data_IF_301521485292
#
_entry.id   IF_301521485292
#
_cell.length_a   1.000
_cell.length_b   1.000
_cell.length_c   1.000
_cell.angle_alpha   90.00
_cell.angle_beta   90.00
_cell.angle_gamma   90.00
#
_symmetry.space_group_name_H-M   'P 1'
#
loop_
_entity.id
_entity.type
_entity.pdbx_description
1 polymer ?
#
# COMPACT_ATOMS: atom_id res chain seq x y z
N UNK A 1 -3.46 19.87 -18.89
CA UNK A 1 -4.90 19.65 -18.86
C UNK A 1 -5.60 20.19 -17.97
N UNK A 2 -6.72 21.12 -17.66
CA UNK A 2 -7.22 21.69 -16.33
C UNK A 2 -8.16 20.62 -16.29
N UNK A 3 -7.79 19.63 -14.95
CA UNK A 3 -8.56 18.43 -14.50
C UNK A 3 -8.02 17.89 -13.47
N UNK A 4 -8.29 17.93 -12.14
CA UNK A 4 -7.84 17.81 -10.83
C UNK A 4 -7.30 16.38 -10.34
N UNK A 5 -8.35 15.50 -11.32
CA UNK A 5 -8.16 13.58 -11.32
C UNK A 5 -8.57 12.88 -12.72
N UNK A 6 -8.02 11.88 -12.54
CA UNK A 6 -8.07 10.78 -13.86
C UNK A 6 -9.26 10.94 -14.38
N UNK A 7 -10.08 10.56 -13.49
CA UNK A 7 -11.78 10.13 -13.66
C UNK A 7 -12.08 11.39 -14.45
N UNK A 8 -11.66 12.48 -14.11
CA UNK A 8 -12.35 13.96 -14.40
C UNK A 8 -11.73 14.29 -16.08
N UNK A 9 -10.51 13.88 -15.98
CA UNK A 9 -9.50 13.56 -17.23
C UNK A 9 -10.34 12.16 -18.55
N UNK A 10 -10.03 11.34 -17.76
CA UNK A 10 -10.85 10.49 -18.59
C UNK A 10 -12.17 10.43 -19.15
N UNK A 11 -13.31 11.08 -18.48
CA UNK A 11 -14.18 12.02 -18.91
C UNK A 11 -13.90 12.70 -20.26
N UNK A 12 -13.19 13.88 -19.89
CA UNK A 12 -13.16 14.35 -21.09
C UNK A 12 -12.28 13.89 -22.86
N UNK A 13 -11.75 12.63 -22.17
CA UNK A 13 -11.17 11.88 -23.72
C UNK A 13 -12.46 11.02 -23.93
N UNK A 14 -12.99 10.49 -23.74
CA UNK A 14 -14.22 9.68 -23.52
C UNK A 14 -15.41 10.38 -24.43
N UNK A 15 -15.47 11.70 -23.67
CA UNK A 15 -16.32 12.97 -25.09
C UNK A 15 -15.62 13.32 -26.32
N UNK A 16 -14.57 13.20 -26.42
CA UNK A 16 -13.48 13.50 -27.64
C UNK A 16 -13.36 12.00 -28.62
N UNK A 17 -13.96 10.88 -27.96
CA UNK A 17 -13.68 9.41 -28.59
C UNK A 17 -12.49 9.06 -28.79
N UNK A 18 -11.70 9.79 -27.82
CA UNK A 18 -10.61 9.17 -27.26
C UNK A 18 -10.52 7.76 -26.45
N UNK A 19 -8.99 7.05 -26.60
CA UNK A 19 -9.55 5.63 -25.49
C UNK A 19 -9.13 6.37 -23.96
N UNK A 20 -10.03 6.13 -22.95
CA UNK A 20 -9.48 6.54 -21.90
C UNK A 20 -8.17 6.09 -21.35
N UNK A 21 -7.72 6.59 -20.39
CA UNK A 21 -6.06 6.07 -19.65
C UNK A 21 -6.31 5.45 -18.39
N UNK A 22 -5.59 4.21 -18.36
CA UNK A 22 -5.65 2.94 -17.53
C UNK A 22 -5.31 3.89 -15.97
N UNK A 23 -5.97 2.85 -15.05
CA UNK A 23 -4.95 3.46 -13.70
C UNK A 23 -3.93 1.91 -13.48
N UNK A 24 -3.04 2.96 -13.04
CA UNK A 24 -1.82 1.56 -12.99
C UNK A 24 -1.65 1.18 -11.27
N UNK A 25 -1.67 0.22 -10.87
CA UNK A 25 -1.38 -0.01 -9.75
C UNK A 25 -0.31 -0.94 -9.91
N UNK A 26 0.93 -0.72 -8.88
CA UNK A 26 2.40 -1.67 -8.71
C UNK A 26 2.15 -1.94 -7.60
N UNK A 27 2.31 -3.34 -7.28
CA UNK A 27 2.27 -4.39 -6.42
C UNK A 27 4.00 -4.91 -6.23
N UNK A 28 4.08 -4.77 -4.67
CA UNK A 28 5.34 -5.74 -4.23
C UNK A 28 5.12 -7.06 -3.66
N UNK A 29 4.91 -8.02 -3.92
CA UNK A 29 4.66 -8.72 -2.68
C UNK A 29 5.98 -8.98 -1.81
N UNK A 30 7.13 -9.17 -1.78
CA UNK A 30 8.23 -8.75 -0.78
C UNK A 30 9.33 -7.75 -1.25
N UNK A 31 8.44 -6.44 -0.30
CA UNK A 31 9.43 -4.93 -0.32
C UNK A 31 10.61 -5.26 0.14
N UNK A 32 10.92 -6.18 1.36
CA UNK A 32 11.97 -6.43 2.16
C UNK A 32 13.17 -6.46 1.58
N UNK A 33 13.26 -7.55 0.30
CA UNK A 33 13.82 -7.53 -0.58
C UNK A 33 14.88 -6.49 -1.14
N UNK A 34 14.29 -5.58 -1.64
CA UNK A 34 14.52 -4.29 -1.88
C UNK A 34 15.52 -3.45 -1.50
N UNK A 35 15.05 -3.10 0.02
CA UNK A 35 15.42 -2.24 0.89
C UNK A 35 16.86 -2.97 1.47
N UNK A 36 17.52 -4.57 0.77
CA UNK A 36 18.90 -5.08 0.97
C UNK A 36 20.30 -3.62 0.60
N UNK A 37 19.81 -3.39 -0.64
CA UNK A 37 20.71 -2.39 -1.01
C UNK A 37 20.65 -1.38 -1.10
N UNK A 38 21.96 -0.43 -0.15
CA UNK A 38 21.84 0.97 -0.03
C UNK A 38 21.03 1.97 -1.26
N UNK A 39 21.69 1.33 -2.40
CA UNK A 39 21.45 2.60 -3.74
C UNK A 39 19.81 2.30 -4.19
N UNK A 40 19.77 1.09 -4.25
CA UNK A 40 17.95 0.61 -4.93
C UNK A 40 16.95 1.54 -3.35
N UNK A 41 17.60 0.88 -2.29
CA UNK A 41 16.97 1.53 -1.49
C UNK A 41 16.43 3.55 -1.74
N UNK A 42 17.57 3.87 -1.94
CA UNK A 42 17.17 5.23 -1.90
C UNK A 42 16.76 5.97 -3.31
N UNK A 43 16.89 5.29 -4.10
CA UNK A 43 15.77 5.43 -5.37
C UNK A 43 14.55 5.20 -5.26
N UNK A 44 14.09 4.21 -5.13
CA UNK A 44 12.86 3.61 -4.05
C UNK A 44 12.12 4.38 -3.52
N UNK A 45 12.91 5.12 -2.42
CA UNK A 45 12.24 5.92 -1.19
C UNK A 45 12.07 7.25 -1.78
N UNK A 46 12.60 7.73 -2.34
CA UNK A 46 12.55 9.03 -3.16
C UNK A 46 11.78 8.64 -4.47
N UNK A 47 11.68 7.58 -4.93
CA UNK A 47 10.28 7.44 -5.73
C UNK A 47 8.82 7.60 -5.52
N UNK A 48 8.83 6.57 -3.76
CA UNK A 48 8.05 6.42 -3.76
C UNK A 48 7.35 8.10 -2.36
N UNK A 49 8.33 8.82 -2.30
CA UNK A 49 8.02 9.90 -1.76
C UNK A 49 7.65 10.71 -3.06
N UNK A 50 7.80 10.29 -4.28
CA UNK A 50 7.00 11.34 -5.28
C UNK A 50 5.78 10.78 -5.67
N UNK A 51 5.93 9.39 -5.39
CA UNK A 51 4.19 9.13 -5.63
C UNK A 51 3.47 9.47 -4.74
N UNK A 52 3.53 9.33 -3.44
CA UNK A 52 2.46 9.63 -2.38
C UNK A 52 2.08 10.82 -2.51
N UNK A 53 3.27 12.17 -3.10
CA UNK A 53 2.40 13.48 -3.40
C UNK A 53 1.79 13.78 -4.56
N UNK A 54 1.96 12.46 -5.73
CA UNK A 54 0.95 13.05 -7.14
C UNK A 54 0.15 12.04 -7.40
N UNK A 55 0.31 10.47 -7.10
CA UNK A 55 -0.52 9.29 -7.63
C UNK A 55 -1.78 9.28 -7.48
N UNK A 56 -2.48 9.92 -6.69
CA UNK A 56 -3.99 9.83 -6.10
C UNK A 56 -4.80 10.59 -7.24
N UNK A 57 -4.17 11.85 -7.44
CA UNK A 57 -4.75 12.55 -8.86
C UNK A 57 -4.71 11.60 -9.91
N UNK A 58 -3.55 10.83 -10.57
CA UNK A 58 -2.98 10.25 -11.92
C UNK A 58 -3.61 9.19 -11.82
N UNK A 59 -4.07 8.64 -10.51
CA UNK A 59 -4.94 7.30 -10.61
C UNK A 59 -3.86 6.12 -10.47
N UNK A 60 -2.30 6.94 -10.07
CA UNK A 60 -1.48 5.48 -10.16
C UNK A 60 -1.25 5.05 -8.29
N UNK A 61 -1.55 3.74 -7.88
CA UNK A 61 -1.73 3.10 -6.79
C UNK A 61 -0.66 2.39 -6.37
N UNK A 62 -0.12 2.42 -5.29
CA UNK A 62 1.25 1.38 -4.45
C UNK A 62 0.18 0.62 -3.59
N UNK A 63 0.70 -0.50 -3.52
CA UNK A 63 0.38 -1.93 -2.88
C UNK A 63 1.88 -2.62 -2.37
N UNK A 64 2.23 -2.10 -1.27
CA UNK A 64 3.53 -2.89 -0.88
C UNK A 64 3.49 -4.22 0.18
N UNK A 65 3.69 -4.99 -0.20
CA UNK A 65 3.12 -6.23 0.98
C UNK A 65 4.98 -6.25 1.44
N UNK A 66 5.02 -7.17 2.49
CA UNK A 66 6.34 -7.84 2.78
C UNK A 66 6.48 -9.13 4.40
N UNK A 67 6.64 -9.94 4.52
CA UNK A 67 6.79 -10.67 5.27
C UNK A 67 7.48 -10.32 6.38
N UNK A 68 8.35 -9.46 6.94
CA UNK A 68 9.44 -8.83 7.47
C UNK A 68 9.03 -7.59 8.02
N UNK A 69 8.23 -7.58 9.37
CA UNK A 69 7.88 -5.89 9.78
C UNK A 69 9.14 -5.46 10.43
N UNK A 70 10.45 -4.77 9.90
CA UNK A 70 11.22 -4.64 10.37
C UNK A 70 11.19 -2.70 9.92
N UNK A 71 11.76 -2.16 11.15
CA UNK A 71 11.56 -0.81 10.69
C UNK A 71 12.59 -0.80 9.72
N UNK A 72 13.21 -0.95 9.27
CA UNK A 72 14.42 -0.71 8.23
C UNK A 72 13.81 -0.92 6.99
N UNK A 73 12.29 -1.65 6.95
CA UNK A 73 11.52 -2.17 5.66
C UNK A 73 10.38 -0.96 5.71
N UNK A 74 9.88 -0.69 6.70
CA UNK A 74 9.21 0.41 7.24
C UNK A 74 9.14 1.49 7.53
N UNK A 75 9.87 1.79 6.75
CA UNK A 75 10.90 3.16 6.97
C UNK A 75 9.75 4.37 7.11
N UNK A 76 10.59 5.34 8.01
CA UNK A 76 9.63 6.89 7.98
C UNK A 76 8.62 7.45 6.96
N UNK A 77 9.71 7.27 5.33
CA UNK A 77 8.89 7.63 4.72
C UNK A 77 8.06 6.86 3.69
N UNK A 78 8.10 5.33 3.84
CA UNK A 78 7.10 4.73 3.56
C UNK A 78 5.69 4.88 4.56
N UNK A 79 5.65 5.30 5.93
CA UNK A 79 5.22 5.52 6.31
C UNK A 79 4.23 6.69 6.44
N UNK A 80 4.88 8.04 5.81
CA UNK A 80 4.41 9.16 5.97
C UNK A 80 3.77 9.49 4.20
N UNK A 81 4.24 8.46 3.44
CA UNK A 81 3.60 8.55 2.23
C UNK A 81 2.28 7.33 1.70
N UNK A 82 2.34 6.38 2.35
CA UNK A 82 1.56 5.33 2.61
C UNK A 82 0.54 5.26 3.52
N UNK A 83 -0.71 5.84 3.94
CA UNK A 83 -1.75 5.86 4.90
C UNK A 83 -2.03 4.86 5.25
N UNK A 84 -2.66 4.09 4.28
CA UNK A 84 -3.32 2.81 4.64
C UNK A 84 -2.46 1.59 4.80
N UNK A 85 -3.00 0.75 6.11
CA UNK A 85 -1.88 -0.09 6.10
C UNK A 85 -3.23 -1.63 6.50
N UNK A 86 -2.55 -2.50 6.56
CA UNK A 86 -3.31 -3.79 6.72
C UNK A 86 -2.32 -5.06 7.23
N UNK A 87 -2.83 -5.52 8.76
CA UNK A 87 -2.05 -6.16 9.29
C UNK A 87 -2.39 -7.91 9.17
N UNK A 88 -1.99 -8.43 8.52
CA UNK A 88 -2.46 -10.06 8.92
C UNK A 88 -2.17 -10.43 10.45
N UNK A 89 -2.55 -11.46 10.72
CA UNK A 89 -1.46 -12.03 11.96
C UNK A 89 -0.25 -11.54 12.18
N UNK A 90 0.35 -11.36 12.90
CA UNK A 90 2.05 -10.68 13.25
C UNK A 90 2.41 -12.00 14.26
N UNK A 91 3.89 -12.18 14.36
CA UNK A 91 4.42 -13.02 15.17
C UNK A 91 4.60 -12.99 16.31
N UNK A 92 4.49 -11.39 16.77
CA UNK A 92 5.00 -10.64 18.24
C UNK A 92 3.84 -9.24 18.01
N UNK A 93 3.75 -8.91 19.29
CA UNK A 93 3.00 -7.26 19.13
C UNK A 93 4.17 -6.48 18.95
N UNK A 94 5.45 -6.35 18.83
CA UNK A 94 6.44 -6.11 18.38
C UNK A 94 6.55 -5.65 16.57
N UNK A 95 5.98 -6.68 15.78
CA UNK A 95 5.87 -6.27 14.73
C UNK A 95 4.47 -5.57 14.00
N UNK A 96 3.06 -6.17 14.77
CA UNK A 96 2.31 -5.36 14.82
C UNK A 96 2.29 -3.88 15.32
N UNK A 97 3.10 -3.19 16.01
CA UNK A 97 3.16 -1.94 16.48
C UNK A 97 4.59 -1.32 14.91
N UNK A 98 5.24 -2.20 14.83
CA UNK A 98 5.92 -1.47 13.68
C UNK A 98 5.11 -1.26 12.30
N UNK A 99 4.46 -1.70 11.90
CA UNK A 99 3.26 -1.98 11.00
C UNK A 99 2.62 -0.68 11.13
N UNK A 100 1.81 -0.63 12.30
CA UNK A 100 0.60 0.66 12.96
C UNK A 100 1.44 2.17 13.58
N UNK A 101 2.97 2.19 12.99
CA UNK A 101 3.63 3.11 13.79
C UNK A 101 3.62 2.95 15.00
N UNK A 102 3.64 2.37 15.75
CA UNK A 102 3.93 2.21 17.13
C UNK A 102 2.73 2.12 18.49
N UNK A 103 1.69 2.42 17.31
CA UNK A 103 0.33 2.53 18.09
C UNK A 103 -0.37 1.63 18.43
N UNK A 104 -0.65 0.14 17.98
CA UNK A 104 -1.16 -0.80 18.05
C UNK A 104 -0.61 -2.69 18.04
N UNK A 105 -0.90 -3.22 18.68
CA UNK A 105 -0.41 -4.31 18.93
C UNK A 105 -1.40 -5.47 18.40
N UNK A 106 -2.74 -5.44 18.13
CA UNK A 106 -3.85 -5.72 18.26
C UNK A 106 -3.36 -7.28 17.14
N UNK A 107 -2.49 -7.03 16.23
CA UNK A 107 -2.33 -8.17 15.13
C UNK A 107 -1.83 -8.91 15.18
N UNK A 108 -1.47 -9.38 16.59
CA UNK A 108 -0.50 -10.29 17.21
C UNK A 108 -1.64 -11.52 17.90
N UNK A 109 -3.32 -10.74 17.73
CA UNK A 109 -3.91 -11.60 18.57
C UNK A 109 -4.86 -12.14 17.78
N UNK A 110 -4.54 -11.52 16.33
CA UNK A 110 -5.48 -12.42 15.07
C UNK A 110 -5.65 -13.73 15.36
N UNK A 111 -6.62 -14.27 14.23
CA UNK A 111 -7.15 -15.73 14.34
C UNK A 111 -5.82 -16.42 13.31
N UNK A 112 -5.49 -15.51 11.98
CA UNK A 112 -5.06 -16.33 10.90
C UNK A 112 -6.06 -16.22 9.83
N UNK A 113 -5.57 -16.88 8.87
CA UNK A 113 -6.37 -17.64 7.98
C UNK A 113 -7.27 -16.79 7.17
N UNK A 114 -6.54 -14.89 6.91
CA UNK A 114 -7.30 -13.91 6.41
C UNK A 114 -7.91 -13.12 7.06
N UNK A 115 -8.26 -13.19 8.74
CA UNK A 115 -8.03 -12.66 9.57
C UNK A 115 -7.44 -11.47 9.86
N UNK A 116 -7.91 -10.00 9.60
CA UNK A 116 -6.90 -8.45 9.55
C UNK A 116 -7.38 -7.50 9.98
N UNK A 117 -6.12 -7.00 10.01
CA UNK A 117 -6.39 -5.04 10.65
C UNK A 117 -6.33 -4.41 9.59
N UNK A 118 -7.26 -3.49 9.66
CA UNK A 118 -7.19 -2.34 8.53
C UNK A 118 -7.04 -1.09 9.07
N UNK A 119 -5.92 -0.16 8.70
CA UNK A 119 -6.04 1.09 9.56
C UNK A 119 -6.10 2.10 8.42
N UNK A 120 -6.90 2.83 9.03
CA UNK A 120 -6.87 4.12 7.84
C UNK A 120 -7.35 5.26 8.27
N UNK A 121 -5.59 6.11 8.77
CA UNK A 121 -5.92 7.42 9.70
C UNK A 121 -6.10 7.26 10.94
N UNK A 122 -6.73 7.60 12.14
CA UNK A 122 -6.92 6.79 13.12
C UNK A 122 -7.86 5.84 13.54
N UNK A 123 -8.90 5.46 12.28
CA UNK A 123 -9.65 4.09 12.41
C UNK A 123 -9.03 3.08 12.41
N UNK A 124 -9.44 2.20 13.11
CA UNK A 124 -8.90 0.67 12.80
C UNK A 124 -10.06 0.01 13.15
N UNK A 125 -10.10 -1.10 11.94
CA UNK A 125 -11.38 -2.23 11.77
C UNK A 125 -10.79 -3.47 12.03
N UNK A 126 -11.36 -4.29 12.17
CA UNK A 126 -10.98 -5.57 11.85
C UNK A 126 -11.95 -6.34 11.10
N UNK A 127 -11.65 -6.88 10.19
CA UNK A 127 -11.74 -7.41 9.04
C UNK A 127 -11.45 -8.94 8.40
N UNK A 128 -12.02 -9.57 7.54
CA UNK A 128 -12.16 -10.80 7.18
C UNK A 128 -11.63 -10.50 5.83
N UNK A 129 -10.71 -11.28 5.36
CA UNK A 129 -10.63 -11.16 3.82
C UNK A 129 -10.98 -12.36 3.24
N UNK A 130 -11.21 -11.99 1.92
CA UNK A 130 -12.07 -12.91 0.75
C UNK A 130 -10.94 -14.16 0.61
N UNK A 131 -11.49 -15.47 0.49
CA UNK A 131 -10.70 -16.68 0.28
C UNK A 131 -10.92 -16.70 -0.84
N UNK A 132 -9.73 -16.30 -1.89
CA UNK A 132 -9.63 -17.32 -3.64
C UNK A 132 -8.68 -18.55 -3.69
N UNK A 133 -9.33 -19.67 -3.87
CA UNK A 133 -8.96 -20.65 -4.11
C UNK A 133 -8.12 -20.49 -5.74
N UNK A 134 -8.64 -19.45 -6.41
CA UNK A 134 -7.69 -19.72 -7.81
C UNK A 134 -7.76 -17.93 -8.15
N UNK A 135 -6.61 -17.79 -8.24
CA UNK A 135 -6.49 -16.06 -8.55
C UNK A 135 -5.82 -16.22 -10.07
N UNK A 136 -7.06 -15.62 -10.79
CA UNK A 136 -6.55 -15.51 -12.51
C UNK A 136 -6.08 -13.82 -12.52
N UNK A 137 -5.00 -13.17 -13.01
CA UNK A 137 -4.60 -12.08 -13.37
C UNK A 137 -4.43 -11.84 -14.86
N UNK A 138 -5.61 -11.10 -14.87
CA UNK A 138 -5.89 -10.35 -16.55
C UNK A 138 -4.44 -10.41 -17.69
#
# INVERSE_FOLDING_TARGET
AKCAHLDAYNQQLINKQILPLPRIVCIFDEYADFMAEKEIRKELESSIKRLGAKARAAGIHLIIATQRPEAKVVTPIIRSNLPGRIALRTASEADSRIIFGGSNSEAAYLLGKGDLLYQKGSKLERLQSLFAERIILP
#
